data_IF_129388853457
#
_entry.id   IF_129388853457
#
_cell.length_a   1.000
_cell.length_b   1.000
_cell.length_c   1.000
_cell.angle_alpha   90.00
_cell.angle_beta   90.00
_cell.angle_gamma   90.00
#
_symmetry.space_group_name_H-M   'P 1'
#
loop_
_entity.id
_entity.type
_entity.pdbx_description
1 polymer ?
#
# COMPACT_ATOMS: atom_id res chain seq x y z
N UNK A 1 9.73 6.05 14.57
CA UNK A 1 8.51 5.48 14.08
C UNK A 1 8.07 6.36 12.95
N UNK A 2 7.82 5.54 12.09
CA UNK A 2 7.39 6.23 10.22
C UNK A 2 5.50 6.12 10.00
N UNK A 3 5.14 7.30 9.60
CA UNK A 3 3.55 7.06 9.48
C UNK A 3 3.26 5.77 8.52
N UNK A 4 2.07 5.85 9.57
CA UNK A 4 0.94 5.04 8.89
C UNK A 4 -0.42 5.49 7.94
N UNK A 5 -0.59 4.62 7.45
CA UNK A 5 -1.83 4.97 6.52
C UNK A 5 -2.32 3.45 5.69
N UNK A 6 -3.75 3.75 5.79
CA UNK A 6 -4.59 2.11 5.25
C UNK A 6 -5.32 2.29 4.61
N UNK A 7 -6.01 1.50 3.58
CA UNK A 7 -7.35 1.68 3.25
C UNK A 7 -7.40 0.21 1.77
N UNK A 8 -8.70 0.39 1.03
CA UNK A 8 -8.14 -0.19 0.01
C UNK A 8 -7.61 0.01 -1.19
N UNK A 9 -7.21 -0.79 -1.65
CA UNK A 9 -6.28 -0.76 -3.12
C UNK A 9 -7.13 0.04 -4.54
N UNK A 10 -6.85 0.97 -4.98
CA UNK A 10 -8.04 1.31 -6.08
C UNK A 10 -7.47 0.86 -6.98
N UNK A 11 -6.49 1.26 -7.54
CA UNK A 11 -5.46 0.76 -9.13
C UNK A 11 -4.55 0.44 -8.92
N UNK A 12 -3.84 -0.01 -9.09
CA UNK A 12 -2.35 -0.55 -9.73
C UNK A 12 -2.07 0.40 -10.73
N UNK A 13 -1.19 0.96 -10.95
CA UNK A 13 0.07 2.06 -11.96
C UNK A 13 0.73 1.26 -12.58
N UNK A 14 1.67 0.37 -11.66
CA UNK A 14 2.85 -0.56 -12.11
C UNK A 14 3.07 -1.89 -11.63
N UNK A 15 3.73 -2.94 -12.13
CA UNK A 15 4.54 -3.71 -10.78
C UNK A 15 4.44 -4.02 -9.34
N UNK A 16 4.97 -2.21 -9.34
CA UNK A 16 5.19 -2.19 -7.75
C UNK A 16 4.43 -0.97 -7.36
N UNK A 17 3.53 0.06 -7.66
CA UNK A 17 3.17 1.30 -7.49
C UNK A 17 1.16 0.74 -7.64
N UNK A 18 0.97 1.04 -6.29
CA UNK A 18 -0.57 1.48 -6.99
C UNK A 18 -1.44 2.80 -6.35
N UNK A 19 -2.46 3.27 -6.55
CA UNK A 19 -3.24 3.97 -5.38
C UNK A 19 -4.15 3.30 -4.49
N UNK A 20 -3.86 3.93 -3.54
CA UNK A 20 -4.42 3.63 -1.95
C UNK A 20 -5.57 4.84 -1.64
N UNK A 21 -6.89 4.23 -1.74
CA UNK A 21 -7.70 4.90 -0.83
C UNK A 21 -7.58 5.38 0.61
N UNK A 22 -6.75 5.98 0.87
CA UNK A 22 -6.51 6.19 2.12
C UNK A 22 -7.64 6.70 3.27
N UNK A 23 -8.34 5.64 3.69
CA UNK A 23 -9.22 5.69 4.98
C UNK A 23 -8.93 5.92 6.56
N UNK A 24 -7.58 5.54 7.06
CA UNK A 24 -6.95 4.76 8.04
C UNK A 24 -5.62 5.75 8.26
N UNK A 25 -5.56 6.16 9.44
CA UNK A 25 -4.42 7.26 9.49
C UNK A 25 -3.85 6.77 10.83
N UNK A 26 -2.54 6.84 11.17
CA UNK A 26 -2.21 6.42 12.38
C UNK A 26 -2.31 7.71 13.06
N UNK A 27 -2.26 7.29 14.28
CA UNK A 27 -2.77 8.80 15.40
C UNK A 27 -1.80 9.86 15.51
N UNK A 28 -0.21 9.38 15.13
CA UNK A 28 0.93 9.91 15.16
C UNK A 28 1.96 9.75 14.05
N UNK A 29 1.00 10.11 13.27
CA UNK A 29 1.76 10.49 12.14
C UNK A 29 2.28 11.68 11.61
N UNK A 30 3.37 12.48 11.32
CA UNK A 30 4.00 13.36 11.02
C UNK A 30 3.36 14.27 9.65
N UNK A 31 2.83 13.81 8.64
CA UNK A 31 2.65 14.26 7.51
C UNK A 31 1.36 14.27 7.70
N UNK A 32 0.35 15.37 6.35
CA UNK A 32 -0.80 15.15 5.90
C UNK A 32 -1.32 14.48 4.88
N UNK A 33 -1.83 13.44 4.65
CA UNK A 33 -1.82 12.53 3.21
C UNK A 33 -3.06 12.81 2.74
N UNK A 34 -3.07 12.68 1.28
CA UNK A 34 -4.71 12.90 0.44
C UNK A 34 -5.50 12.19 0.64
N UNK A 35 -6.77 11.65 0.51
CA UNK A 35 -7.85 10.87 0.28
C UNK A 35 -7.40 9.90 -0.71
N UNK A 36 -6.35 10.18 -1.86
CA UNK A 36 -6.21 9.04 -2.74
C UNK A 36 -4.16 9.25 -2.79
N UNK A 37 -3.68 8.08 -2.04
CA UNK A 37 -2.28 8.33 -2.53
C UNK A 37 -1.67 7.08 -3.26
N UNK A 38 -0.52 7.94 -3.98
CA UNK A 38 0.52 6.72 -4.90
C UNK A 38 1.29 6.37 -3.60
N UNK A 39 1.26 4.88 -3.69
CA UNK A 39 2.10 3.81 -3.05
C UNK A 39 3.05 3.17 -3.87
N UNK A 40 4.47 3.22 -3.97
CA UNK A 40 5.58 2.89 -4.54
C UNK A 40 5.98 1.21 -3.40
N UNK A 41 5.62 -0.09 -3.61
CA UNK A 41 5.83 -0.92 -3.19
C UNK A 41 7.29 -0.86 -2.64
N UNK A 42 8.21 -0.49 -1.43
CA UNK A 42 9.41 -0.80 -1.43
C UNK A 42 9.88 -2.71 -0.55
N UNK A 43 8.71 -2.84 -0.15
CA UNK A 43 8.57 -4.40 0.85
C UNK A 43 6.82 -4.61 0.52
N UNK A 44 6.41 -6.02 0.36
CA UNK A 44 5.13 -6.14 1.04
C UNK A 44 5.57 -7.62 1.55
N UNK A 45 4.67 -7.56 2.70
CA UNK A 45 4.15 -8.17 3.61
C UNK A 45 2.87 -9.18 3.17
N UNK A 46 2.91 -10.20 2.24
CA UNK A 46 1.84 -11.08 2.20
C UNK A 46 1.67 -11.98 2.83
N UNK A 47 1.04 -12.37 3.90
CA UNK A 47 0.55 -13.87 4.38
C UNK A 47 0.08 -15.05 3.24
N UNK A 48 0.03 -14.40 2.40
CA UNK A 48 -0.24 -15.88 1.18
C UNK A 48 0.74 -16.10 0.00
N UNK A 49 1.74 -15.05 0.03
CA UNK A 49 3.00 -15.13 -0.88
C UNK A 49 3.68 -14.17 -0.08
N UNK A 50 4.62 -14.70 0.74
CA UNK A 50 5.70 -14.36 2.05
C UNK A 50 7.17 -13.15 0.63
N UNK A 51 7.26 -13.97 -0.20
CA UNK A 51 8.04 -13.36 -1.45
C UNK A 51 8.03 -12.69 -2.27
N UNK A 52 7.58 -11.69 -1.89
CA UNK A 52 7.05 -10.33 -3.19
C UNK A 52 8.43 -10.33 -4.37
N UNK A 53 8.40 -10.65 -5.82
CA UNK A 53 9.28 -10.58 -7.09
C UNK A 53 8.42 -9.16 -7.84
N UNK A 54 9.46 -8.15 -8.25
CA UNK A 54 8.57 -7.64 -9.36
C UNK A 54 7.71 -8.28 -10.21
N UNK A 55 6.62 -8.15 -10.01
CA UNK A 55 5.08 -8.81 -10.43
C UNK A 55 4.71 -7.60 -11.87
N UNK A 56 4.25 -8.05 -12.81
CA UNK A 56 3.45 -7.23 -13.78
C UNK A 56 2.46 -6.48 -12.88
N UNK A 57 1.65 -5.41 -13.58
CA UNK A 57 0.95 -4.68 -13.09
C UNK A 57 -0.49 -5.42 -12.88
N UNK A 58 -0.94 -6.65 -13.80
CA UNK A 58 -1.91 -7.37 -13.77
C UNK A 58 -1.84 -8.17 -12.42
N UNK A 59 -0.55 -8.73 -12.57
CA UNK A 59 -0.89 -9.43 -10.91
C UNK A 59 -0.80 -8.88 -9.73
N UNK A 60 -0.15 -7.61 -9.79
CA UNK A 60 -0.61 -6.60 -8.20
C UNK A 60 -2.13 -6.47 -8.68
N UNK A 61 -2.60 -5.93 -9.45
CA UNK A 61 -3.74 -6.29 -9.69
C UNK A 61 -4.93 -7.01 -9.19
N UNK A 62 -4.75 -8.29 -9.31
CA UNK A 62 -5.05 -9.39 -9.12
C UNK A 62 -4.66 -10.01 -7.59
N UNK A 63 -3.42 -9.56 -6.97
CA UNK A 63 -3.13 -10.08 -5.80
C UNK A 63 -3.66 -8.49 -5.07
N UNK A 64 -3.63 -7.34 -4.98
CA UNK A 64 -4.47 -6.44 -4.43
C UNK A 64 -5.56 -6.09 -4.51
N UNK A 65 -5.77 -5.32 -5.66
CA UNK A 65 -7.33 -4.46 -6.04
C UNK A 65 -8.44 -5.24 -5.22
N UNK A 66 -8.23 -4.11 -4.36
CA UNK A 66 -10.27 -4.42 -3.26
C UNK A 66 -9.75 -4.90 -2.01
N UNK A 67 -8.28 -5.43 -1.90
CA UNK A 67 -7.81 -6.30 -0.63
C UNK A 67 -7.51 -4.44 0.79
N UNK A 68 -7.83 -4.81 1.16
CA UNK A 68 -7.38 -4.01 2.00
C UNK A 68 -5.70 -3.89 2.89
N UNK A 69 -5.12 -2.80 3.07
CA UNK A 69 -3.71 -2.93 3.04
C UNK A 69 -2.83 -1.89 4.00
N UNK A 70 -2.11 -2.55 4.69
CA UNK A 70 -1.61 -1.33 5.70
C UNK A 70 -0.12 -0.91 5.20
N UNK A 71 -0.31 0.29 4.78
CA UNK A 71 1.12 1.09 4.51
C UNK A 71 1.95 1.68 5.57
N UNK A 72 3.34 1.12 5.56
CA UNK A 72 4.25 2.01 6.71
C UNK A 72 5.13 3.14 5.97
N UNK A 73 4.63 4.48 5.71
CA UNK A 73 5.59 4.84 5.40
C UNK A 73 7.00 5.31 5.76
N UNK A 74 8.23 4.89 4.19
CA UNK A 74 9.58 5.10 5.33
C UNK A 74 9.63 6.70 4.71
N UNK A 75 9.60 7.35 3.06
CA UNK A 75 10.01 8.29 2.42
C UNK A 75 9.18 8.80 1.78
N UNK A 76 8.35 10.01 1.31
CA UNK A 76 8.07 10.77 0.30
C UNK A 76 9.22 10.86 -1.21
N UNK A 77 8.84 10.26 -2.08
CA UNK A 77 9.62 10.25 -3.15
C UNK A 77 9.71 11.72 -3.86
N UNK A 78 9.76 12.75 -3.70
CA UNK A 78 9.85 13.89 -4.27
C UNK A 78 9.97 14.16 -5.80
N UNK A 79 10.62 13.19 -6.85
CA UNK A 79 10.33 13.39 -8.04
C UNK A 79 9.34 12.51 -8.37
N UNK A 80 8.69 11.56 -7.82
CA UNK A 80 7.49 11.24 -8.42
C UNK A 80 6.57 11.67 -7.61
N UNK A 81 6.33 12.40 -6.56
CA UNK A 81 5.26 12.53 -5.90
C UNK A 81 4.42 11.18 -5.26
N UNK A 82 5.12 10.09 -4.67
CA UNK A 82 5.18 8.80 -4.48
C UNK A 82 5.24 8.56 -3.28
N UNK A 83 4.69 7.81 -2.28
CA UNK A 83 5.21 7.50 -0.87
C UNK A 83 5.78 5.91 -0.89
N UNK A 84 6.79 5.63 -1.01
CA UNK A 84 7.47 4.54 -0.21
C UNK A 84 7.48 3.72 0.43
N UNK A 85 6.62 2.84 0.62
CA UNK A 85 6.05 1.67 1.54
C UNK A 85 6.10 0.86 2.05
N UNK A 86 6.61 0.47 3.17
CA UNK A 86 6.08 -1.53 3.13
C UNK A 86 4.51 -1.77 3.57
N UNK A 87 4.19 -2.19 2.53
CA UNK A 87 3.07 -3.00 2.70
C UNK A 87 2.86 -4.50 3.07
N UNK A 88 1.43 -3.98 4.23
CA UNK A 88 0.98 -5.23 4.77
C UNK A 88 -0.25 -5.52 4.52
N UNK A 89 -0.83 -6.68 3.64
CA UNK A 89 -1.76 -7.32 3.26
C UNK A 89 -2.57 -7.88 4.29
N UNK A 90 -3.77 -7.22 4.50
CA UNK A 90 -4.77 -7.54 6.09
C UNK A 90 -5.22 -8.46 5.09
N UNK A 91 -5.72 -9.72 5.99
CA UNK A 91 -6.33 -10.90 5.55
C UNK A 91 -7.71 -10.33 5.78
N UNK A 92 -9.00 -10.21 5.52
CA UNK A 92 -10.34 -9.96 5.74
C UNK A 92 -10.63 -10.67 7.03
N UNK A 93 -11.10 -10.82 8.19
CA UNK A 93 -11.23 -11.89 8.97
C UNK A 93 -12.12 -12.48 8.78
N UNK A 94 -11.56 -13.79 8.83
CA UNK A 94 -12.44 -15.00 8.65
C UNK A 94 -13.78 -14.82 9.18
N UNK A 95 -14.57 -14.37 8.47
CA UNK A 95 -16.27 -14.80 9.49
C UNK A 95 -17.36 -13.69 8.71
N UNK A 96 -17.37 -14.00 7.34
CA UNK A 96 -18.72 -13.93 6.97
C UNK A 96 -19.35 -15.30 6.22
#
# INVERSE_FOLDING_TARGET
MGDGIGGPVVKCVSGNAFELDVTHYRKDNKEQYSKIEKIIISKIDNPDNPEYQETTQIELEQALKGKFVSCNVQYRDEKTDALVCNVFVQKPPEGF
#
